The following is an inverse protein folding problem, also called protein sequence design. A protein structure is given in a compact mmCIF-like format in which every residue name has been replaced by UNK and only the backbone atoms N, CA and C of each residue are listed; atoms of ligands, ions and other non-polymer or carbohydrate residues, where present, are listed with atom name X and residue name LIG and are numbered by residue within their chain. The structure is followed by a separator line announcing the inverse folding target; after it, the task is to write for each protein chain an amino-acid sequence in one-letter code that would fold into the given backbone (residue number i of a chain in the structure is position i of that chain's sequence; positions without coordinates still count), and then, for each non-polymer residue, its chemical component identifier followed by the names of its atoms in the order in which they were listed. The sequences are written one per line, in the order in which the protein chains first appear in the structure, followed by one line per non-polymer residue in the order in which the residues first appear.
data_IF_722348324117
#
_entry.id   IF_722348324117
#
_cell.length_a   1.000
_cell.length_b   1.000
_cell.length_c   1.000
_cell.angle_alpha   90.00
_cell.angle_beta   90.00
_cell.angle_gamma   90.00
#
_symmetry.space_group_name_H-M   'P 1'
#
loop_
_entity.id
_entity.type
_entity.pdbx_description
1 polymer ?
#
# COMPACT_ATOMS: atom_id res chain seq x y z
N UNK A 1 -6.60 -79.29 22.35
CA UNK A 1 -7.30 -78.11 21.72
C UNK A 1 -6.82 -76.46 22.54
N UNK A 2 -5.70 -76.12 21.60
CA UNK A 2 -5.43 -74.75 21.99
C UNK A 2 -5.75 -73.71 21.38
N UNK A 3 -6.63 -73.04 22.53
CA UNK A 3 -6.92 -71.65 21.50
C UNK A 3 -6.11 -70.65 21.94
N UNK A 4 -5.79 -69.99 20.65
CA UNK A 4 -4.99 -68.71 20.36
C UNK A 4 -5.74 -67.60 20.02
N UNK A 5 -5.80 -66.48 21.10
CA UNK A 5 -6.61 -65.25 21.28
C UNK A 5 -5.59 -64.35 20.50
N UNK A 6 -5.86 -63.68 19.38
CA UNK A 6 -5.17 -62.54 18.77
C UNK A 6 -5.69 -60.93 19.05
N UNK A 7 -4.89 -60.87 19.86
CA UNK A 7 -5.54 -59.55 20.22
C UNK A 7 -4.85 -58.16 19.22
N UNK A 8 -6.12 -58.06 18.31
CA UNK A 8 -5.81 -56.85 17.50
C UNK A 8 -6.08 -55.45 18.61
N UNK A 9 -4.62 -54.96 18.67
CA UNK A 9 -4.45 -53.51 19.37
C UNK A 9 -4.54 -52.52 18.02
N UNK A 10 -5.77 -52.42 17.84
CA UNK A 10 -6.23 -50.97 16.85
C UNK A 10 -5.67 -49.52 17.34
N UNK A 11 -4.49 -49.01 16.98
CA UNK A 11 -3.31 -47.97 17.16
C UNK A 11 -4.27 -46.62 16.57
N UNK A 12 -5.26 -45.89 17.20
CA UNK A 12 -6.13 -45.16 16.95
C UNK A 12 -4.52 -43.83 16.87
N UNK A 13 -4.22 -43.37 15.73
CA UNK A 13 -3.54 -42.15 15.07
C UNK A 13 -4.51 -40.92 15.11
N UNK A 14 -4.66 -40.07 16.28
CA UNK A 14 -4.65 -38.93 16.45
C UNK A 14 -4.24 -37.69 16.01
N UNK A 15 -4.37 -37.35 14.45
CA UNK A 15 -3.79 -36.45 14.13
C UNK A 15 -4.70 -35.11 14.72
N UNK A 16 -3.63 -34.71 15.85
CA UNK A 16 -3.85 -33.19 16.62
C UNK A 16 -3.35 -32.62 15.14
N UNK A 17 -4.08 -32.33 14.24
CA UNK A 17 -3.59 -30.97 12.98
C UNK A 17 -3.87 -29.74 13.93
N UNK A 18 -2.96 -29.38 14.72
CA UNK A 18 -2.63 -27.92 15.17
C UNK A 18 -2.77 -27.04 13.87
N UNK A 19 -3.62 -26.77 13.23
CA UNK A 19 -3.66 -25.57 12.02
C UNK A 19 -3.29 -24.18 13.11
N UNK A 20 -2.19 -24.09 12.94
CA UNK A 20 -1.44 -22.72 13.70
C UNK A 20 -1.71 -21.50 12.92
N UNK A 21 -2.93 -21.17 12.83
CA UNK A 21 -3.50 -20.10 12.34
C UNK A 21 -3.01 -18.81 12.23
N UNK A 22 -2.16 -18.48 11.84
CA UNK A 22 -1.16 -17.32 11.92
C UNK A 22 -2.06 -16.03 11.85
N UNK A 23 -3.01 -15.92 12.82
CA UNK A 23 -3.35 -14.36 12.89
C UNK A 23 -2.66 -13.00 12.78
N UNK A 24 -2.28 -12.88 11.36
CA UNK A 24 -1.85 -11.74 10.90
C UNK A 24 -2.09 -10.58 11.98
N UNK A 25 -1.12 -9.80 12.95
CA UNK A 25 -1.91 -8.96 13.53
C UNK A 25 -2.83 -7.69 12.81
N UNK A 26 -3.62 -7.28 13.28
CA UNK A 26 -4.87 -6.34 12.53
C UNK A 26 -4.46 -4.78 12.69
N UNK A 27 -3.92 -5.00 11.16
CA UNK A 27 -3.70 -3.24 11.36
C UNK A 27 -4.74 -2.54 11.49
N UNK A 28 -4.13 -1.92 13.21
CA UNK A 28 -5.53 -0.34 13.20
C UNK A 28 -5.03 0.47 12.59
N UNK A 29 -6.28 1.09 11.61
CA UNK A 29 -6.11 2.03 10.81
C UNK A 29 -6.23 3.00 11.95
N UNK A 30 -5.09 4.33 11.66
CA UNK A 30 -5.33 5.32 12.41
C UNK A 30 -6.36 6.21 11.16
N UNK A 31 -7.28 6.52 11.97
CA UNK A 31 -8.37 7.49 11.45
C UNK A 31 -8.19 8.95 11.87
N UNK A 32 -7.91 9.63 10.48
CA UNK A 32 -7.59 10.50 10.26
C UNK A 32 -8.71 11.98 9.84
N UNK A 33 -8.54 13.26 10.41
CA UNK A 33 -10.08 14.04 9.88
C UNK A 33 -8.83 15.22 9.23
N UNK A 34 -8.50 15.44 7.86
CA UNK A 34 -8.03 16.37 7.38
C UNK A 34 -8.34 17.57 7.68
N UNK A 35 -7.80 18.65 7.55
CA UNK A 35 -8.27 19.84 8.00
C UNK A 35 -9.07 20.58 6.63
N UNK A 36 -10.24 21.12 6.56
CA UNK A 36 -11.03 21.41 5.51
C UNK A 36 -10.08 22.78 4.63
N UNK A 37 -10.10 22.12 3.33
CA UNK A 37 -9.56 23.34 2.68
C UNK A 37 -10.51 24.98 2.39
N UNK A 38 -9.89 25.81 2.64
CA UNK A 38 -10.72 27.16 2.76
C UNK A 38 -10.93 27.74 1.28
N UNK A 39 -9.87 27.08 0.37
CA UNK A 39 -9.71 27.39 -1.15
C UNK A 39 -10.24 26.77 -2.12
N UNK A 40 -10.71 25.50 -1.41
CA UNK A 40 -11.56 24.16 -2.48
C UNK A 40 -12.17 24.93 -3.70
N UNK A 41 -11.65 24.62 -4.92
CA UNK A 41 -12.37 24.52 -5.99
C UNK A 41 -13.31 23.86 -6.34
N UNK A 42 -14.25 24.28 -6.06
CA UNK A 42 -15.93 23.05 -6.18
C UNK A 42 -16.58 23.31 -7.25
N UNK A 43 -15.95 23.72 -8.39
CA UNK A 43 -16.00 24.17 -9.46
C UNK A 43 -15.58 22.59 -10.53
N UNK A 44 -14.54 22.37 -10.12
CA UNK A 44 -13.33 21.26 -11.03
C UNK A 44 -14.31 20.02 -10.94
N UNK A 45 -14.05 19.67 -12.73
CA UNK A 45 -15.30 18.48 -13.18
C UNK A 45 -14.07 17.52 -13.09
N UNK A 46 -14.51 16.54 -12.04
CA UNK A 46 -14.57 15.06 -11.73
C UNK A 46 -14.64 13.85 -12.85
N UNK A 47 -15.26 14.61 -13.76
CA UNK A 47 -16.20 13.36 -14.75
C UNK A 47 -15.57 12.87 -15.72
N UNK A 48 -14.17 13.39 -15.59
CA UNK A 48 -13.58 13.24 -16.86
C UNK A 48 -12.33 11.97 -16.41
N UNK A 49 -12.44 11.47 -14.87
CA UNK A 49 -11.24 10.89 -14.11
C UNK A 49 -11.80 9.41 -14.43
N UNK A 50 -11.11 8.54 -14.75
CA UNK A 50 -11.62 7.28 -14.99
C UNK A 50 -12.06 6.65 -13.71
N UNK A 51 -12.87 5.93 -13.30
CA UNK A 51 -13.67 5.08 -11.93
C UNK A 51 -12.59 4.46 -11.72
N UNK A 52 -12.38 4.02 -10.08
CA UNK A 52 -11.72 3.97 -9.33
C UNK A 52 -10.06 4.37 -9.41
N UNK A 53 -9.43 3.89 -8.38
CA UNK A 53 -7.97 4.67 -7.89
C UNK A 53 -7.03 4.79 -9.11
N UNK A 54 -6.62 6.11 -9.23
CA UNK A 54 -6.11 6.01 -10.10
C UNK A 54 -4.18 6.25 -9.47
N UNK A 55 -3.31 5.98 -10.21
CA UNK A 55 -1.49 5.62 -9.83
C UNK A 55 -1.33 6.66 -10.80
N UNK A 56 0.03 7.52 -10.31
CA UNK A 56 1.21 8.07 -11.43
C UNK A 56 2.48 8.04 -10.00
N UNK A 57 3.53 7.91 -10.71
CA UNK A 57 4.71 8.31 -10.20
C UNK A 57 5.08 9.90 -10.66
N UNK A 58 4.90 10.35 -9.35
CA UNK A 58 5.26 12.16 -9.61
C UNK A 58 6.90 12.49 -9.20
N UNK A 59 7.17 13.75 -9.57
CA UNK A 59 8.53 14.55 -8.65
C UNK A 59 8.35 15.05 -7.72
N UNK A 60 9.35 14.59 -6.88
CA UNK A 60 8.93 15.30 -5.69
C UNK A 60 8.86 16.82 -5.14
N UNK A 61 9.10 18.02 -6.29
CA UNK A 61 8.46 19.15 -6.88
C UNK A 61 7.40 19.31 -6.92
N UNK A 62 6.77 18.23 -7.68
CA UNK A 62 5.56 18.67 -7.84
C UNK A 62 4.08 18.58 -6.70
N UNK A 63 3.25 19.70 -6.75
CA UNK A 63 2.43 20.41 -5.96
C UNK A 63 1.06 20.14 -6.84
N UNK A 64 0.50 19.58 -5.61
CA UNK A 64 -0.73 18.65 -6.39
C UNK A 64 -2.63 19.22 -5.18
N UNK A 65 -3.36 20.48 -5.51
CA UNK A 65 -3.96 20.78 -5.30
C UNK A 65 -5.18 19.33 -4.81
N UNK A 66 -5.34 19.57 -3.83
CA UNK A 66 -6.32 18.22 -3.11
C UNK A 66 -8.09 18.20 -4.07
N UNK A 67 -8.35 19.81 -4.39
CA UNK A 67 -9.80 19.91 -4.78
C UNK A 67 -9.88 19.77 -6.29
N UNK A 68 -8.48 19.85 -7.16
CA UNK A 68 -8.31 19.98 -8.42
C UNK A 68 -8.16 18.66 -8.55
N UNK A 69 -8.73 18.05 -10.06
CA UNK A 69 -8.23 16.80 -11.02
C UNK A 69 -6.75 17.27 -11.24
N UNK A 70 -6.04 16.17 -11.02
CA UNK A 70 -4.46 16.27 -11.52
C UNK A 70 -4.20 15.97 -12.70
N UNK A 71 -3.59 16.93 -13.65
CA UNK A 71 -3.40 16.78 -14.78
C UNK A 71 -1.66 16.38 -15.00
N UNK A 72 -1.59 15.04 -14.98
CA UNK A 72 -0.44 14.57 -15.10
C UNK A 72 -0.51 13.68 -15.98
N UNK A 73 0.64 13.16 -16.73
CA UNK A 73 1.28 12.00 -17.44
C UNK A 73 1.09 11.01 -16.56
N UNK A 74 0.07 9.95 -17.26
CA UNK A 74 0.32 8.62 -16.44
C UNK A 74 1.68 7.41 -16.25
N UNK A 75 2.34 7.60 -15.33
CA UNK A 75 3.59 7.20 -15.09
C UNK A 75 3.80 5.87 -14.52
N UNK A 76 4.06 4.71 -14.83
CA UNK A 76 3.85 3.42 -14.35
C UNK A 76 5.09 2.95 -13.69
N UNK A 77 6.51 3.78 -13.90
CA UNK A 77 7.41 3.42 -13.49
C UNK A 77 8.63 4.67 -13.15
N UNK A 78 9.01 4.37 -12.24
CA UNK A 78 10.14 5.70 -11.85
C UNK A 78 11.80 5.02 -11.80
N UNK A 79 12.67 6.21 -12.01
CA UNK A 79 14.24 5.55 -12.17
C UNK A 79 14.99 6.85 -10.86
N UNK A 80 15.25 5.98 -9.89
CA UNK A 80 15.92 6.95 -8.49
C UNK A 80 17.18 6.15 -8.97
N UNK A 81 18.05 7.62 -8.13
CA UNK A 81 19.83 7.11 -8.18
C UNK A 81 19.82 7.49 -6.91
N UNK A 82 21.01 6.78 -6.55
CA UNK A 82 21.60 6.70 -5.08
C UNK A 82 22.96 6.33 -4.82
N UNK A 83 23.30 6.64 -3.75
CA UNK A 83 24.68 5.95 -3.37
C UNK A 83 24.70 5.17 -2.47
N UNK A 84 26.12 4.19 -2.66
CA UNK A 84 25.65 3.19 -1.68
C UNK A 84 25.88 3.15 -0.06
N UNK A 85 24.70 2.85 0.70
CA UNK A 85 24.22 3.20 2.10
C UNK A 85 23.22 4.66 1.96
N UNK A 86 23.32 4.90 0.48
CA UNK A 86 21.73 6.09 0.77
C UNK A 86 20.46 5.30 0.70
N UNK A 87 19.62 6.53 1.29
CA UNK A 87 18.03 6.25 1.09
C UNK A 87 17.47 7.20 -0.01
N UNK A 88 16.93 6.61 -0.69
CA UNK A 88 16.30 7.33 -1.86
C UNK A 88 14.86 7.22 -1.62
N UNK A 89 14.42 8.31 -1.97
CA UNK A 89 12.91 8.48 -2.23
C UNK A 89 12.19 8.73 -3.67
N UNK A 90 10.88 8.31 -3.54
CA UNK A 90 9.92 8.26 -4.76
C UNK A 90 8.71 8.72 -4.25
N UNK A 91 7.93 9.64 -5.17
CA UNK A 91 6.86 10.20 -4.77
C UNK A 91 5.76 9.23 -5.48
N UNK A 92 4.36 8.87 -5.18
CA UNK A 92 3.54 8.55 -6.10
C UNK A 92 2.25 9.47 -5.89
N UNK A 93 1.14 10.28 -6.79
CA UNK A 93 0.33 10.51 -6.72
C UNK A 93 -1.14 9.53 -6.81
N UNK A 94 -1.97 9.55 -5.45
CA UNK A 94 -2.79 8.54 -6.07
C UNK A 94 -4.09 9.61 -5.99
N UNK A 95 -5.42 9.14 -6.86
CA UNK A 95 -6.69 9.83 -6.99
C UNK A 95 -7.86 9.32 -7.28
N UNK A 96 -9.12 10.03 -6.96
CA UNK A 96 -9.95 9.21 -7.47
C UNK A 96 -11.25 10.07 -7.47
N UNK A 97 -12.49 9.88 -8.77
CA UNK A 97 -13.31 10.67 -8.37
C UNK A 97 -14.30 10.22 -7.37
N UNK A 98 -14.19 9.31 -7.11
CA UNK A 98 -14.95 8.21 -6.14
C UNK A 98 -14.40 8.07 -4.92
N UNK A 99 -14.97 7.69 -3.83
CA UNK A 99 -14.82 7.42 -2.38
C UNK A 99 -14.04 6.29 -2.28
N UNK A 100 -12.65 6.27 -1.34
CA UNK A 100 -12.18 5.35 -1.69
C UNK A 100 -11.82 4.90 -0.40
N UNK A 101 -12.16 4.25 0.65
CA UNK A 101 -12.77 3.35 1.99
C UNK A 101 -11.06 3.23 2.88
N UNK A 102 -10.37 2.68 1.47
CA UNK A 102 -8.84 2.28 1.99
C UNK A 102 -8.19 1.98 1.13
N UNK A 103 -6.81 2.61 1.29
CA UNK A 103 -5.75 2.18 0.09
C UNK A 103 -4.55 1.52 1.47
N UNK A 104 -4.17 0.18 0.35
CA UNK A 104 -3.18 -0.44 0.50
C UNK A 104 -1.59 -0.42 0.11
N UNK A 105 -0.14 -0.31 0.27
CA UNK A 105 0.35 -0.42 -0.51
C UNK A 105 1.35 -1.29 -0.24
N UNK A 106 1.56 -2.14 -0.55
CA UNK A 106 2.61 -3.79 -0.79
C UNK A 106 3.86 -3.43 -1.68
N UNK A 107 5.01 -4.13 -1.08
CA UNK A 107 6.28 -4.24 -1.98
C UNK A 107 6.70 -5.91 -1.99
N UNK A 108 7.08 -5.49 -3.32
CA UNK A 108 7.14 -6.99 -3.57
C UNK A 108 8.94 -7.47 -2.75
N UNK A 109 9.91 -7.89 -3.75
CA UNK A 109 11.11 -8.55 -3.37
C UNK A 109 11.73 -7.60 -4.59
N UNK A 110 12.81 -6.53 -3.81
CA UNK A 110 13.71 -5.92 -5.40
C UNK A 110 14.29 -6.70 -5.73
N UNK A 111 14.55 -6.74 -7.34
CA UNK A 111 15.22 -8.24 -7.55
C UNK A 111 16.49 -7.25 -8.43
N UNK A 112 18.00 -7.28 -8.80
CA UNK A 112 18.83 -6.79 -9.67
C UNK A 112 18.87 -8.13 -10.28
N UNK A 113 20.65 -7.83 -11.18
CA UNK A 113 21.02 -9.10 -11.56
C UNK A 113 21.99 -10.01 -10.59
N UNK A 114 21.96 -9.17 -9.64
CA UNK A 114 23.25 -10.10 -8.83
C UNK A 114 22.92 -10.46 -7.17
N UNK A 115 21.27 -9.89 -6.57
CA UNK A 115 21.23 -9.82 -5.75
C UNK A 115 19.51 -9.84 -5.90
N UNK A 116 18.73 -10.41 -4.34
CA UNK A 116 17.35 -10.18 -4.47
C UNK A 116 17.36 -9.11 -3.04
N UNK A 117 16.55 -8.29 -2.94
CA UNK A 117 16.58 -7.44 -1.44
C UNK A 117 14.97 -7.89 -0.96
N UNK A 118 14.85 -8.16 0.45
CA UNK A 118 14.09 -7.89 1.29
C UNK A 118 12.91 -6.86 0.88
N UNK A 119 11.65 -7.14 0.84
CA UNK A 119 10.49 -5.97 0.94
C UNK A 119 11.05 -4.99 2.22
N UNK A 120 11.11 -5.50 3.30
CA UNK A 120 11.64 -4.87 4.20
C UNK A 120 12.14 -3.83 3.99
N UNK A 121 13.12 -3.23 3.05
CA UNK A 121 14.10 -2.11 2.66
C UNK A 121 13.24 -1.29 2.11
N UNK A 122 12.32 -1.28 1.89
CA UNK A 122 11.02 -0.40 2.11
C UNK A 122 10.09 -0.28 2.37
N UNK A 123 9.76 1.68 2.88
CA UNK A 123 9.12 2.47 3.20
C UNK A 123 7.91 2.79 2.75
N UNK A 124 6.54 2.78 2.88
CA UNK A 124 5.73 3.68 2.53
C UNK A 124 5.15 4.28 3.83
N UNK A 125 4.82 5.56 3.46
CA UNK A 125 4.39 6.66 4.15
C UNK A 125 3.13 7.50 3.44
N UNK A 126 1.90 7.88 3.97
CA UNK A 126 0.97 8.74 3.41
C UNK A 126 1.42 10.08 3.64
N UNK A 127 1.48 11.12 2.61
CA UNK A 127 1.35 12.80 3.26
C UNK A 127 0.35 13.13 3.02
N UNK A 128 0.16 13.79 4.20
CA UNK A 128 -0.99 14.38 4.47
C UNK A 128 -1.10 16.03 3.68
N UNK A 129 -2.06 16.63 3.25
CA UNK A 129 -2.27 17.84 3.00
C UNK A 129 -1.82 18.49 3.92
N UNK A 130 -1.12 19.53 3.20
CA UNK A 130 -0.16 21.15 4.39
C UNK A 130 -1.41 22.17 4.00
N UNK A 131 -1.84 23.17 4.50
CA UNK A 131 -1.81 24.48 4.23
C UNK A 131 -0.39 25.17 4.17
N UNK A 132 -1.04 25.72 3.30
CA UNK A 132 0.40 26.92 3.05
C UNK A 132 -0.59 28.38 2.13
N UNK A 133 0.31 29.29 2.61
CA UNK A 133 0.14 30.17 1.93
C UNK A 133 1.13 31.19 0.87
N UNK A 134 2.25 30.06 0.64
CA UNK A 134 2.84 30.16 -0.27
C UNK A 134 2.21 30.85 -1.98
N UNK A 135 0.79 30.89 -2.11
CA UNK A 135 0.29 30.71 -3.38
C UNK A 135 -1.01 31.92 -3.05
N UNK A 136 -1.07 32.21 -2.07
CA UNK A 136 -2.34 33.48 -2.48
C UNK A 136 -1.99 34.75 -3.15
N UNK A 137 -1.71 34.58 -4.30
CA UNK A 137 -1.83 35.48 -5.13
C UNK A 137 -2.88 36.15 -5.89
#
# INVERSE_FOLDING_TARGET
MKQSISFVIFFLFVFFSCSCESKRPKKEFITFEEMRDPTADTLSDWSNIPSGLQASFITIDDRMPKSVPPEVAIRKSIRVAGWKGESVSAQMLLWSAEDVNQVELEFDEFRSDVALLPATIAQARFVRYVMTDEFAS
#
